data_IF_860804971228
#
_entry.id   IF_860804971228
#
_cell.length_a   1.000
_cell.length_b   1.000
_cell.length_c   1.000
_cell.angle_alpha   90.00
_cell.angle_beta   90.00
_cell.angle_gamma   90.00
#
_symmetry.space_group_name_H-M   'P 1'
#
loop_
_entity.id
_entity.type
_entity.pdbx_description
1 polymer ?
#
# COMPACT_ATOMS: atom_id res chain seq x y z
N UNK A 1 -22.72 23.04 1.40
CA UNK A 1 -22.76 21.99 2.30
C UNK A 1 -22.22 21.05 1.34
N UNK A 2 -20.64 20.69 0.63
CA UNK A 2 -20.49 19.85 0.19
C UNK A 2 -20.72 18.50 1.07
N UNK A 3 -20.95 17.18 0.34
CA UNK A 3 -21.48 15.96 1.54
C UNK A 3 -20.23 15.81 1.74
N UNK A 4 -19.90 15.44 2.79
CA UNK A 4 -18.46 14.68 2.94
C UNK A 4 -18.65 13.26 2.81
N UNK A 5 -18.18 12.68 1.81
CA UNK A 5 -18.39 11.56 0.99
C UNK A 5 -17.97 10.44 1.84
N UNK A 6 -18.85 10.06 2.75
CA UNK A 6 -18.80 9.20 3.95
C UNK A 6 -17.53 8.11 3.53
N UNK A 7 -17.40 7.55 4.18
CA UNK A 7 -15.75 6.53 4.22
C UNK A 7 -16.48 5.14 3.62
N UNK A 8 -16.16 4.66 2.84
CA UNK A 8 -16.28 3.38 2.26
C UNK A 8 -16.66 2.46 3.35
N UNK A 9 -17.86 1.83 3.14
CA UNK A 9 -18.45 0.76 4.73
C UNK A 9 -17.13 -0.81 4.64
N UNK A 10 -16.54 -1.11 3.96
CA UNK A 10 -15.23 -1.65 3.52
C UNK A 10 -14.02 -1.15 4.41
N UNK A 11 -14.12 -0.06 4.44
CA UNK A 11 -12.93 0.91 5.38
C UNK A 11 -13.61 1.16 6.47
N UNK A 12 -14.98 1.30 7.13
CA UNK A 12 -15.46 0.93 8.61
C UNK A 12 -14.66 0.42 9.56
N UNK A 13 -13.92 0.99 10.82
CA UNK A 13 -13.53 0.01 11.60
C UNK A 13 -12.89 0.57 12.59
N UNK A 14 -12.21 0.01 13.62
CA UNK A 14 -11.23 0.25 14.93
C UNK A 14 -9.79 0.44 13.75
N UNK A 15 -9.20 1.76 14.00
CA UNK A 15 -7.64 1.99 13.32
C UNK A 15 -7.20 1.54 14.02
N UNK A 16 -5.64 0.96 13.79
CA UNK A 16 -4.81 0.48 14.34
C UNK A 16 -3.49 1.79 13.97
N UNK A 17 -2.55 1.65 14.82
CA UNK A 17 -1.68 2.88 14.44
C UNK A 17 -0.33 2.19 14.20
N UNK A 18 0.72 2.59 12.76
CA UNK A 18 1.95 2.25 13.06
C UNK A 18 2.58 2.47 13.72
N UNK A 19 3.77 1.43 14.13
CA UNK A 19 5.02 2.16 14.41
C UNK A 19 5.85 3.42 14.48
N UNK A 20 5.70 4.46 14.81
CA UNK A 20 5.76 5.80 14.64
C UNK A 20 7.28 5.62 15.10
N UNK A 21 8.53 5.26 14.49
CA UNK A 21 9.92 5.83 14.59
C UNK A 21 10.75 4.49 13.91
N UNK A 22 11.58 5.04 13.12
CA UNK A 22 12.57 3.88 12.60
C UNK A 22 12.35 3.03 11.52
N UNK A 23 10.72 2.61 11.50
CA UNK A 23 10.19 1.17 10.94
C UNK A 23 9.44 1.92 9.76
N UNK A 24 8.62 3.34 9.79
CA UNK A 24 8.28 3.98 8.98
C UNK A 24 8.53 5.36 8.20
N UNK A 25 9.54 4.55 7.23
CA UNK A 25 10.11 5.72 6.05
C UNK A 25 9.18 6.33 5.57
N UNK A 26 10.13 7.44 4.89
CA UNK A 26 9.53 8.09 3.83
C UNK A 26 9.16 7.41 2.95
N UNK A 27 9.66 6.44 2.27
CA UNK A 27 9.62 5.37 1.30
C UNK A 27 8.49 5.08 1.49
N UNK A 28 8.13 3.86 2.58
CA UNK A 28 6.66 3.61 3.22
C UNK A 28 5.47 4.68 3.40
N UNK A 29 5.74 5.74 3.53
CA UNK A 29 4.77 6.48 3.30
C UNK A 29 4.35 7.51 2.21
N UNK A 30 5.80 7.42 1.01
CA UNK A 30 4.98 7.58 -0.52
C UNK A 30 4.56 6.61 -1.02
N UNK A 31 5.07 5.43 -0.90
CA UNK A 31 4.52 4.12 -0.97
C UNK A 31 2.96 3.71 -1.22
N UNK A 32 2.70 4.13 0.40
CA UNK A 32 1.39 4.12 0.80
C UNK A 32 0.36 4.94 0.31
N UNK A 33 0.65 6.49 -0.31
CA UNK A 33 0.16 7.24 -0.84
C UNK A 33 0.00 6.82 -2.57
N UNK A 34 0.61 5.93 -2.82
CA UNK A 34 0.43 5.00 -4.23
C UNK A 34 -0.55 3.99 -4.64
N UNK A 35 -0.50 3.42 -3.28
CA UNK A 35 -1.12 2.54 -3.12
C UNK A 35 -3.02 2.89 -2.47
N UNK A 36 -3.02 4.16 -1.94
CA UNK A 36 -4.33 4.46 -1.37
C UNK A 36 -5.22 4.04 -2.80
N UNK A 37 -5.52 4.89 -3.65
CA UNK A 37 -6.42 4.70 -5.07
C UNK A 37 -7.39 2.70 -4.91
N UNK A 38 -6.16 1.85 -4.64
CA UNK A 38 -6.61 0.38 -4.28
C UNK A 38 -7.10 -0.02 -3.80
N UNK A 39 -6.57 0.87 -1.99
CA UNK A 39 -7.50 0.60 -1.19
C UNK A 39 -8.69 1.32 -1.30
N UNK A 40 -8.87 2.71 -1.30
CA UNK A 40 -10.41 2.90 -2.24
C UNK A 40 -10.91 1.93 -2.92
N UNK A 41 -10.78 1.74 -3.61
CA UNK A 41 -11.44 0.66 -4.49
C UNK A 41 -11.71 -0.58 -3.92
N UNK A 42 -13.06 -1.49 -3.81
CA UNK A 42 -13.31 -2.38 -3.13
C UNK A 42 -12.53 -3.77 -3.66
N UNK A 43 -12.75 -4.41 -2.40
CA UNK A 43 -11.44 -5.98 -2.87
C UNK A 43 -12.04 -6.68 -4.20
N UNK A 44 -13.29 -6.52 -4.35
CA UNK A 44 -13.90 -7.33 -5.15
C UNK A 44 -13.41 -6.72 -6.56
N UNK A 45 -13.16 -5.45 -6.88
CA UNK A 45 -12.75 -4.62 -8.07
C UNK A 45 -11.45 -4.59 -8.42
N UNK A 46 -10.46 -4.77 -7.94
CA UNK A 46 -9.29 -4.75 -7.76
C UNK A 46 -8.86 -5.98 -9.27
N UNK A 47 -8.39 -5.00 -9.78
CA UNK A 47 -7.11 -6.23 -10.97
C UNK A 47 -6.76 -6.76 -10.30
N UNK A 48 -5.98 -8.33 -11.07
CA UNK A 48 -4.72 -8.99 -10.23
C UNK A 48 -3.57 -8.18 -10.21
N UNK A 49 -3.33 -7.49 -11.29
CA UNK A 49 -1.70 -6.53 -10.46
C UNK A 49 -1.96 -5.73 -9.31
N UNK A 50 -3.25 -5.07 -9.12
CA UNK A 50 -3.47 -4.07 -8.05
C UNK A 50 -3.43 -4.68 -6.79
N UNK A 51 -4.14 -6.15 -6.63
CA UNK A 51 -4.12 -6.64 -5.46
C UNK A 51 -2.57 -7.32 -5.34
N UNK A 52 -1.77 -8.02 -6.17
CA UNK A 52 -0.41 -7.95 -6.05
C UNK A 52 0.05 -7.07 -5.41
N UNK A 53 0.01 -6.18 -6.10
CA UNK A 53 0.72 -4.58 -5.69
C UNK A 53 0.33 -4.09 -4.13
N UNK A 54 -0.97 -4.40 -3.57
CA UNK A 54 -1.22 -4.23 -2.25
C UNK A 54 -0.29 -4.55 -1.57
N UNK A 55 -0.75 -6.56 -1.79
CA UNK A 55 0.14 -7.64 -1.40
C UNK A 55 1.55 -7.11 -1.02
N UNK A 56 2.34 -7.12 -1.73
CA UNK A 56 3.51 -6.63 -2.07
C UNK A 56 4.16 -5.50 -0.78
N UNK A 57 3.19 -4.44 -0.72
CA UNK A 57 3.29 -2.96 0.38
C UNK A 57 3.08 -3.56 1.30
N UNK A 58 1.97 -4.58 1.94
CA UNK A 58 1.82 -5.12 2.85
C UNK A 58 3.13 -6.07 3.82
N UNK A 59 3.47 -6.82 2.40
CA UNK A 59 4.84 -7.72 2.93
C UNK A 59 5.98 -6.59 3.34
N UNK A 60 6.21 -5.82 2.64
CA UNK A 60 7.20 -4.93 2.78
C UNK A 60 7.30 -4.07 4.07
N UNK A 61 6.17 -3.25 4.76
CA UNK A 61 5.77 -3.03 6.21
C UNK A 61 5.81 -4.36 6.87
N UNK A 62 5.64 -5.05 6.61
CA UNK A 62 5.69 -6.56 8.11
C UNK A 62 7.25 -6.77 8.18
N UNK A 63 7.82 -6.78 6.74
CA UNK A 63 9.50 -6.72 6.95
C UNK A 63 10.24 -5.71 7.51
N UNK A 64 9.17 -4.34 7.81
CA UNK A 64 9.90 -3.34 8.22
C UNK A 64 9.68 -3.17 9.47
N UNK A 65 9.39 -4.28 10.46
CA UNK A 65 8.40 -4.30 11.26
C UNK A 65 7.43 -3.73 11.86
N UNK A 66 6.52 -3.87 11.02
CA UNK A 66 5.63 -3.31 11.17
C UNK A 66 4.23 -4.16 11.73
N UNK A 67 3.43 -3.76 13.12
CA UNK A 67 2.85 -5.06 13.21
C UNK A 67 1.58 -5.31 12.21
N UNK A 68 1.23 -6.62 12.14
CA UNK A 68 0.55 -7.20 11.09
C UNK A 68 -0.70 -6.81 11.23
N UNK A 69 -1.34 -6.53 12.26
CA UNK A 69 -2.63 -5.49 12.84
C UNK A 69 -2.92 -4.20 11.99
N UNK A 70 -1.29 -3.58 11.73
CA UNK A 70 -1.66 -2.24 11.05
C UNK A 70 -1.20 -2.25 9.26
N UNK A 71 -0.64 -3.69 9.26
CA UNK A 71 0.28 -3.62 7.73
C UNK A 71 -1.14 -4.02 6.80
N UNK A 72 -1.69 -5.34 7.49
CA UNK A 72 -2.63 -6.19 6.96
C UNK A 72 -3.98 -6.00 6.88
N UNK A 73 -4.38 -4.50 7.34
CA UNK A 73 -5.77 -3.85 7.43
C UNK A 73 -5.68 -2.86 7.06
N UNK A 74 -6.04 -3.04 5.85
CA UNK A 74 -7.08 -1.70 4.85
C UNK A 74 -7.34 -0.66 5.73
N UNK A 75 -8.18 -0.95 6.34
CA UNK A 75 -9.09 0.38 6.96
C UNK A 75 -7.88 1.20 7.34
N UNK A 76 -6.60 0.85 8.25
CA UNK A 76 -5.52 1.20 9.11
C UNK A 76 -4.68 1.75 8.18
N UNK A 77 -4.26 1.42 6.92
CA UNK A 77 -3.60 2.13 5.74
C UNK A 77 -4.10 2.96 5.46
N UNK A 78 -5.43 2.93 5.20
CA UNK A 78 -6.31 3.85 4.44
C UNK A 78 -6.34 5.18 5.74
N UNK A 79 -6.56 5.46 6.55
CA UNK A 79 -6.70 6.12 7.01
C UNK A 79 -5.70 7.19 7.55
N UNK A 80 -4.27 5.87 8.05
CA UNK A 80 -3.37 6.84 7.64
C UNK A 80 -3.18 7.72 6.58
N UNK A 81 -2.69 6.77 5.28
CA UNK A 81 -2.78 7.37 4.38
C UNK A 81 -3.61 8.97 3.99
N UNK A 82 -4.87 8.42 4.42
CA UNK A 82 -5.74 9.94 4.79
C UNK A 82 -4.85 11.07 5.23
N UNK A 83 -4.59 10.90 6.08
CA UNK A 83 -3.90 11.73 7.69
C UNK A 83 -2.02 12.17 6.72
N UNK A 84 -1.76 11.18 6.14
CA UNK A 84 -0.62 11.62 4.93
C UNK A 84 -1.05 12.72 4.03
N UNK A 85 -1.49 12.61 3.26
CA UNK A 85 -2.79 12.99 1.87
C UNK A 85 -3.06 14.67 3.03
N UNK A 86 -3.17 14.81 3.84
CA UNK A 86 -3.11 16.36 4.72
C UNK A 86 -2.11 16.80 5.12
N UNK A 87 -1.24 16.09 5.49
CA UNK A 87 0.21 16.32 5.95
C UNK A 87 1.35 16.14 4.95
N UNK A 88 1.62 16.34 3.84
CA UNK A 88 2.54 16.40 2.54
C UNK A 88 3.79 16.82 2.85
N UNK A 89 3.86 17.24 4.36
CA UNK A 89 5.24 17.43 4.47
C UNK A 89 6.49 16.78 3.60
N UNK A 90 7.18 16.85 2.75
CA UNK A 90 8.26 16.40 2.20
C UNK A 90 7.80 15.42 1.17
N UNK A 91 6.55 14.73 0.70
CA UNK A 91 5.63 13.89 -0.19
C UNK A 91 5.36 14.29 -1.41
N UNK A 92 5.95 14.65 -2.38
CA UNK A 92 5.53 15.22 -3.81
C UNK A 92 5.31 14.05 -4.21
N UNK A 93 4.51 14.48 -5.60
CA UNK A 93 3.72 13.57 -6.64
C UNK A 93 4.81 13.06 -7.30
N UNK A 94 5.65 14.00 -7.55
CA UNK A 94 7.16 12.74 -8.40
C UNK A 94 7.40 11.65 -7.38
N UNK A 95 7.88 11.95 -6.21
CA UNK A 95 7.90 10.72 -5.40
C UNK A 95 6.92 9.55 -5.22
N UNK A 96 5.96 9.79 -5.21
CA UNK A 96 4.68 9.00 -5.18
C UNK A 96 4.28 8.19 -6.20
N UNK A 97 4.56 8.96 -7.62
CA UNK A 97 4.99 8.05 -8.74
C UNK A 97 5.81 7.41 -8.66
N UNK A 98 7.48 7.76 -8.30
CA UNK A 98 8.55 6.81 -8.32
C UNK A 98 8.74 5.79 -8.05
N UNK A 99 7.31 5.72 -5.85
CA UNK A 99 7.10 4.89 -5.32
C UNK A 99 6.23 3.58 -6.27
N UNK A 100 5.52 4.18 -6.91
CA UNK A 100 4.72 3.39 -7.55
C UNK A 100 5.06 2.59 -8.71
N UNK A 101 6.47 3.26 -9.23
CA UNK A 101 6.77 2.49 -10.04
C UNK A 101 8.14 1.75 -9.59
N UNK A 102 8.29 1.14 -8.87
CA UNK A 102 9.36 1.12 -7.97
C UNK A 102 8.27 -0.50 -7.55
N UNK A 103 6.88 -0.21 -7.01
CA UNK A 103 6.01 -1.83 -6.90
C UNK A 103 5.75 -2.05 -8.11
N UNK A 104 5.89 -1.55 -8.95
CA UNK A 104 5.32 -2.43 -9.94
C UNK A 104 6.79 -3.12 -11.12
N UNK A 105 8.03 -2.44 -10.52
CA UNK A 105 9.66 -3.31 -10.84
C UNK A 105 9.31 -4.71 -10.05
N UNK A 106 8.87 -4.07 -8.78
CA UNK A 106 9.43 -5.95 -7.84
C UNK A 106 8.19 -6.57 -8.13
N UNK A 107 7.20 -6.54 -8.66
CA UNK A 107 5.97 -7.05 -8.94
C UNK A 107 6.41 -8.14 -10.38
N UNK A 108 6.92 -6.92 -11.34
CA UNK A 108 7.73 -7.50 -13.04
C UNK A 108 9.09 -8.76 -12.11
N UNK A 109 9.65 -8.23 -11.29
CA UNK A 109 11.04 -8.90 -11.13
C UNK A 109 10.34 -10.35 -10.48
N UNK A 110 9.39 -10.36 -9.66
CA UNK A 110 8.74 -11.51 -9.27
C UNK A 110 8.03 -12.53 -10.16
N UNK A 111 7.25 -11.96 -11.24
CA UNK A 111 7.11 -12.63 -12.04
C UNK A 111 7.70 -13.41 -13.12
N UNK A 112 9.01 -12.80 -13.30
CA UNK A 112 10.16 -13.14 -13.97
C UNK A 112 10.64 -14.10 -13.04
N UNK A 113 10.84 -13.89 -11.77
CA UNK A 113 11.39 -15.24 -11.22
C UNK A 113 10.59 -16.65 -11.26
N UNK A 114 9.08 -16.25 -11.17
CA UNK A 114 8.63 -17.43 -11.09
C UNK A 114 8.00 -18.25 -12.19
N UNK A 115 8.13 -17.40 -13.57
CA UNK A 115 8.67 -18.22 -15.07
C UNK A 115 10.02 -19.05 -15.17
N UNK A 116 10.83 -18.13 -14.44
CA UNK A 116 12.40 -18.64 -14.41
C UNK A 116 12.04 -20.38 -13.89
N UNK A 117 11.88 -19.86 -12.76
CA UNK A 117 12.01 -21.29 -11.86
C UNK A 117 10.72 -22.13 -12.09
N UNK A 118 9.34 -22.64 -12.92
CA UNK A 118 8.34 -23.19 -13.45
C UNK A 118 9.26 -23.77 -14.63
N UNK A 119 10.45 -23.02 -15.74
CA UNK A 119 11.27 -23.98 -16.71
C UNK A 119 12.41 -24.66 -16.40
N UNK A 120 12.88 -24.41 -14.90
CA UNK A 120 14.00 -25.11 -14.41
C UNK A 120 12.92 -26.91 -13.80
N UNK A 121 12.19 -27.20 -13.69
CA UNK A 121 11.50 -28.13 -13.19
C UNK A 121 10.89 -29.16 -14.14
N UNK A 122 11.35 -29.12 -15.65
CA UNK A 122 11.27 -30.00 -16.23
C UNK A 122 12.35 -30.93 -17.28
#
# INVERSE_FOLDING_TARGET
MGRVKGLPRHLQGKTRLPLLGGCFSKGHRLALLAVMPIIEARPGERFDGEAAKLALFQDLLLKAGQPPAFALHEPSLYRFGAALRNNRRGLTDTGIEKANELLDQHLFSRALDAIVATKQTD
#
